data_IF_065088933664
#
_entry.id   IF_065088933664
#
_cell.length_a   1.000
_cell.length_b   1.000
_cell.length_c   1.000
_cell.angle_alpha   90.00
_cell.angle_beta   90.00
_cell.angle_gamma   90.00
#
_symmetry.space_group_name_H-M   'P 1'
#
loop_
_entity.id
_entity.type
_entity.pdbx_description
1 polymer ?
#
# COMPACT_ATOMS: atom_id res chain seq x y z
N UNK A 1 -8.92 -2.65 -58.86
CA UNK A 1 -7.45 -2.07 -59.00
C UNK A 1 -6.74 -1.63 -57.95
N UNK A 2 -5.32 -2.93 -57.51
CA UNK A 2 -4.67 -2.61 -57.71
C UNK A 2 -4.09 -1.76 -56.72
N UNK A 3 -2.80 -2.12 -55.88
CA UNK A 3 -1.47 -3.64 -55.56
C UNK A 3 -1.14 -3.06 -54.17
N UNK A 4 -0.15 -4.27 -53.54
CA UNK A 4 0.39 -4.32 -53.29
C UNK A 4 1.67 -3.37 -52.71
N UNK A 5 2.67 -3.36 -51.61
CA UNK A 5 3.29 -4.78 -50.83
C UNK A 5 4.58 -4.13 -50.17
N UNK A 6 4.91 -4.96 -49.21
CA UNK A 6 5.95 -5.06 -48.59
C UNK A 6 6.74 -3.63 -47.99
N UNK A 7 8.12 -3.79 -47.48
CA UNK A 7 8.59 -4.68 -46.29
C UNK A 7 9.63 -4.49 -45.65
N UNK A 8 10.08 -4.71 -43.89
CA UNK A 8 11.09 -5.84 -43.77
C UNK A 8 12.36 -5.20 -43.60
N UNK A 9 12.97 -5.77 -42.12
CA UNK A 9 14.10 -4.91 -42.25
C UNK A 9 14.61 -5.07 -40.39
N UNK A 10 14.83 -6.64 -40.66
CA UNK A 10 15.56 -7.20 -39.11
C UNK A 10 17.18 -6.65 -39.84
N UNK A 11 17.87 -6.21 -38.52
CA UNK A 11 19.14 -6.15 -38.59
C UNK A 11 19.96 -6.96 -37.85
N UNK A 12 20.59 -8.57 -37.97
CA UNK A 12 21.25 -8.99 -37.46
C UNK A 12 22.59 -8.75 -37.72
N UNK A 13 23.59 -8.33 -37.59
CA UNK A 13 25.55 -8.48 -37.52
C UNK A 13 25.91 -9.49 -36.65
N UNK A 14 26.77 -10.03 -37.19
CA UNK A 14 27.48 -10.95 -36.63
C UNK A 14 29.10 -10.98 -36.00
N UNK A 15 28.85 -11.90 -34.56
CA UNK A 15 30.39 -12.30 -34.62
C UNK A 15 31.67 -11.83 -34.92
N UNK A 16 32.26 -11.80 -34.44
CA UNK A 16 33.94 -12.28 -34.35
C UNK A 16 34.96 -12.52 -33.17
N UNK A 17 35.66 -13.40 -32.89
CA UNK A 17 36.69 -14.01 -32.16
C UNK A 17 38.38 -13.31 -32.51
N UNK A 18 39.10 -13.35 -31.83
CA UNK A 18 40.22 -13.04 -32.02
C UNK A 18 40.91 -13.14 -30.68
N UNK A 19 42.27 -13.75 -30.34
CA UNK A 19 42.46 -14.25 -29.17
C UNK A 19 44.20 -14.07 -28.67
N UNK A 20 44.44 -14.16 -27.73
CA UNK A 20 46.04 -13.91 -26.44
C UNK A 20 46.58 -12.84 -27.11
N UNK A 21 47.08 -12.75 -25.44
CA UNK A 21 48.55 -13.23 -25.64
C UNK A 21 48.89 -12.42 -24.21
N UNK A 22 49.58 -13.22 -23.40
CA UNK A 22 50.21 -13.34 -22.24
C UNK A 22 52.09 -12.60 -22.72
N UNK A 23 52.60 -11.67 -21.16
CA UNK A 23 53.54 -11.45 -20.95
C UNK A 23 53.41 -11.05 -19.35
N UNK A 24 54.99 -11.57 -18.95
CA UNK A 24 55.43 -11.62 -17.79
C UNK A 24 56.35 -10.94 -17.81
N UNK A 25 56.62 -9.88 -16.82
CA UNK A 25 57.72 -9.47 -15.91
C UNK A 25 57.76 -9.00 -14.65
N UNK A 26 58.76 -9.84 -14.43
CA UNK A 26 59.24 -10.39 -12.49
C UNK A 26 60.29 -9.24 -13.13
N UNK A 27 60.86 -8.65 -12.57
CA UNK A 27 62.36 -7.95 -12.15
C UNK A 27 62.27 -7.36 -10.23
N UNK A 28 63.21 -8.06 -9.75
CA UNK A 28 63.48 -8.42 -8.53
C UNK A 28 64.68 -7.34 -8.21
N UNK A 29 64.46 -6.23 -7.67
CA UNK A 29 65.98 -5.37 -7.10
C UNK A 29 66.03 -5.29 -5.31
N UNK A 30 66.96 -5.93 -4.64
CA UNK A 30 67.59 -5.95 -3.75
C UNK A 30 69.14 -4.77 -3.80
N UNK A 31 68.90 -3.99 -2.30
CA UNK A 31 69.88 -3.06 -1.69
C UNK A 31 69.89 -2.98 -0.30
N UNK A 32 70.87 -3.85 0.48
CA UNK A 32 71.40 -3.80 1.49
C UNK A 32 72.39 -2.60 2.20
N UNK A 33 72.37 -1.75 2.89
CA UNK A 33 73.15 -1.02 3.13
C UNK A 33 73.01 -0.27 4.44
N UNK A 34 73.78 -1.06 5.75
CA UNK A 34 74.67 -0.23 6.78
C UNK A 34 74.06 0.55 7.87
N UNK A 35 73.97 -0.32 8.70
CA UNK A 35 73.81 0.18 10.73
C UNK A 35 74.43 1.27 10.51
N UNK A 36 74.01 2.69 11.62
CA UNK A 36 74.74 3.31 12.55
C UNK A 36 74.04 3.54 13.82
N UNK A 37 74.60 3.08 14.39
CA UNK A 37 74.54 3.02 16.48
C UNK A 37 74.07 4.21 16.85
N UNK A 38 73.26 4.70 17.48
CA UNK A 38 73.56 5.64 18.79
C UNK A 38 72.07 4.85 19.72
N UNK A 39 73.03 4.71 20.88
CA UNK A 39 72.29 4.44 22.38
C UNK A 39 72.26 5.72 22.83
N UNK A 40 70.45 6.26 22.86
CA UNK A 40 70.16 6.91 24.08
C UNK A 40 69.03 6.29 24.47
N UNK A 41 69.07 6.30 25.92
CA UNK A 41 68.29 5.70 27.08
C UNK A 41 66.67 6.14 27.26
N UNK A 42 65.79 5.64 26.49
CA UNK A 42 64.34 5.94 26.50
C UNK A 42 63.38 4.90 26.82
N UNK A 43 62.98 4.81 27.85
CA UNK A 43 61.96 3.72 28.35
C UNK A 43 60.77 2.90 27.31
N UNK A 44 61.32 1.55 26.72
CA UNK A 44 60.36 1.34 25.62
C UNK A 44 58.97 1.18 26.06
N UNK A 45 58.32 1.92 25.79
CA UNK A 45 56.33 1.74 26.15
C UNK A 45 56.65 0.82 24.76
N UNK A 46 55.40 -0.09 25.12
CA UNK A 46 54.37 -0.98 23.89
C UNK A 46 55.01 -1.49 23.22
N UNK A 47 55.37 -2.89 23.09
CA UNK A 47 54.62 -4.29 22.33
C UNK A 47 53.86 -4.34 23.40
N UNK A 48 52.56 -4.07 23.49
CA UNK A 48 51.35 -5.12 23.75
C UNK A 48 51.34 -5.51 21.80
N UNK A 49 51.71 -6.69 22.00
CA UNK A 49 51.12 -7.16 20.77
C UNK A 49 49.84 -7.50 21.01
N UNK A 50 49.00 -6.97 19.95
CA UNK A 50 47.47 -6.33 19.95
C UNK A 50 47.20 -7.85 19.43
N UNK A 51 46.68 -8.98 20.29
CA UNK A 51 46.29 -10.46 20.07
C UNK A 51 45.66 -10.17 18.20
N UNK A 52 46.08 -11.02 17.06
CA UNK A 52 45.53 -11.12 16.06
C UNK A 52 43.83 -11.25 16.14
N UNK A 53 43.18 -9.63 15.99
CA UNK A 53 41.63 -10.04 15.96
C UNK A 53 41.54 -11.29 15.31
N UNK A 54 40.92 -12.42 16.35
CA UNK A 54 40.39 -13.91 15.54
C UNK A 54 39.15 -13.27 14.54
N UNK A 55 39.20 -13.56 13.48
CA UNK A 55 37.52 -13.01 12.60
C UNK A 55 37.11 -13.99 13.53
N UNK A 56 35.73 -12.92 14.18
CA UNK A 56 35.16 -12.66 15.41
C UNK A 56 34.03 -13.28 14.54
N UNK A 57 33.40 -14.62 14.82
CA UNK A 57 32.22 -15.47 13.62
C UNK A 57 30.86 -14.46 14.43
N UNK A 58 30.74 -12.87 13.72
CA UNK A 58 29.95 -12.23 14.16
C UNK A 58 28.29 -13.48 13.42
N UNK A 59 27.84 -13.45 14.90
CA UNK A 59 26.48 -14.36 15.05
C UNK A 59 25.80 -13.85 14.43
N UNK A 60 24.80 -13.97 13.10
CA UNK A 60 24.22 -13.32 12.25
C UNK A 60 23.41 -12.54 13.18
N UNK A 61 22.61 -11.09 12.69
CA UNK A 61 22.10 -10.52 13.41
C UNK A 61 20.75 -10.81 12.87
N UNK A 62 19.73 -10.99 13.74
CA UNK A 62 18.30 -11.64 13.72
C UNK A 62 17.58 -10.83 12.67
N UNK A 63 16.55 -11.11 12.05
CA UNK A 63 15.92 -10.27 10.99
C UNK A 63 15.50 -8.93 11.57
N UNK A 64 14.72 -8.92 12.94
CA UNK A 64 14.53 -7.78 13.79
C UNK A 64 15.72 -6.60 14.08
N UNK A 65 16.63 -7.32 14.18
CA UNK A 65 18.17 -6.57 14.32
C UNK A 65 18.25 -5.74 12.92
N UNK A 66 18.23 -6.39 11.93
CA UNK A 66 19.03 -5.53 10.85
C UNK A 66 17.75 -4.78 10.09
N UNK A 67 16.27 -5.16 10.69
CA UNK A 67 15.42 -4.09 9.93
C UNK A 67 15.79 -2.62 10.92
N UNK A 68 16.19 -3.15 12.19
CA UNK A 68 16.24 -1.85 13.17
C UNK A 68 17.31 -1.13 12.78
N UNK A 69 18.98 -1.42 11.93
CA UNK A 69 19.46 -1.13 11.41
C UNK A 69 19.42 -0.10 9.87
N UNK A 70 18.27 -0.98 9.50
CA UNK A 70 17.77 0.21 8.39
C UNK A 70 16.90 0.94 8.91
N UNK A 71 16.20 0.91 9.75
CA UNK A 71 15.52 2.18 9.97
C UNK A 71 16.09 3.30 10.79
N UNK A 72 17.70 3.61 10.70
CA UNK A 72 18.64 3.99 11.51
C UNK A 72 19.62 4.33 9.81
N UNK A 73 19.57 3.90 8.63
CA UNK A 73 19.61 4.14 7.29
C UNK A 73 21.40 3.61 6.98
N UNK A 74 21.35 2.36 7.90
CA UNK A 74 23.11 1.67 8.07
C UNK A 74 22.41 0.68 6.66
N UNK A 75 22.21 0.96 5.26
CA UNK A 75 21.73 0.56 4.46
C UNK A 75 22.66 -0.91 3.62
N UNK A 76 23.98 0.09 3.17
CA UNK A 76 24.77 -0.91 3.21
C UNK A 76 25.16 -2.47 3.65
N UNK A 77 25.17 -2.02 4.86
CA UNK A 77 25.78 -3.25 6.38
C UNK A 77 23.70 -3.71 6.19
N UNK A 78 23.06 -3.43 6.25
CA UNK A 78 21.57 -4.13 6.30
C UNK A 78 21.36 -4.95 4.99
N UNK A 79 22.12 -4.45 4.23
CA UNK A 79 21.93 -5.61 2.70
C UNK A 79 22.64 -6.46 2.68
N UNK A 80 23.54 -6.45 2.92
CA UNK A 80 24.63 -7.50 3.32
C UNK A 80 24.39 -8.56 4.29
N UNK A 81 23.35 -8.24 5.50
CA UNK A 81 23.06 -8.83 6.34
C UNK A 81 21.62 -9.62 6.30
N UNK A 82 20.67 -8.60 5.22
CA UNK A 82 19.48 -9.23 5.03
C UNK A 82 19.91 -10.44 3.88
N UNK A 83 21.36 -10.49 2.72
CA UNK A 83 21.72 -11.74 1.65
C UNK A 83 21.84 -12.25 2.52
N UNK A 84 22.75 -12.28 3.50
CA UNK A 84 23.25 -13.81 4.49
C UNK A 84 21.87 -14.28 4.99
N UNK A 85 21.41 -13.51 5.39
CA UNK A 85 19.86 -14.04 7.01
C UNK A 85 18.98 -15.03 5.35
N UNK A 86 18.89 -14.47 4.48
CA UNK A 86 17.84 -15.15 3.56
C UNK A 86 18.77 -16.64 2.90
N UNK A 87 20.11 -16.23 2.82
CA UNK A 87 20.91 -17.80 2.49
C UNK A 87 20.23 -19.06 3.28
N UNK A 88 20.27 -18.87 5.03
CA UNK A 88 19.64 -19.29 5.61
C UNK A 88 18.25 -19.73 5.67
N UNK A 89 17.44 -18.65 5.34
CA UNK A 89 16.10 -18.78 5.36
C UNK A 89 15.52 -18.15 4.42
N UNK A 90 15.70 -18.96 3.14
CA UNK A 90 15.25 -19.02 1.58
C UNK A 90 13.50 -18.53 1.90
N UNK A 91 12.67 -19.10 2.68
CA UNK A 91 11.32 -19.03 2.91
C UNK A 91 10.88 -17.79 3.53
N UNK A 92 11.67 -17.02 4.15
CA UNK A 92 11.18 -15.66 4.94
C UNK A 92 10.90 -14.56 4.02
N UNK A 93 9.30 -14.83 3.73
CA UNK A 93 8.45 -13.75 2.73
C UNK A 93 9.23 -12.18 3.56
N UNK A 94 8.99 -12.10 5.00
CA UNK A 94 9.58 -10.77 4.91
C UNK A 94 10.45 -10.13 4.90
N UNK A 95 11.77 -11.02 4.92
CA UNK A 95 12.61 -10.51 4.87
C UNK A 95 13.04 -10.36 3.18
N UNK A 96 12.86 -11.20 2.47
CA UNK A 96 12.46 -11.31 1.07
C UNK A 96 11.88 -9.72 0.31
N UNK A 97 10.80 -9.33 0.97
CA UNK A 97 10.12 -8.62 0.53
C UNK A 97 11.34 -6.89 1.41
N UNK A 98 12.38 -6.93 2.59
CA UNK A 98 12.79 -6.04 2.70
C UNK A 98 13.86 -6.00 1.95
N UNK A 99 14.36 -6.85 1.51
CA UNK A 99 15.57 -6.79 0.49
C UNK A 99 15.30 -6.20 -0.68
N UNK A 100 14.13 -6.63 -1.32
CA UNK A 100 13.26 -6.27 -2.56
C UNK A 100 13.18 -4.50 -2.43
N UNK A 101 12.73 -3.81 -1.18
CA UNK A 101 12.51 -3.05 -1.06
C UNK A 101 13.72 -1.54 -0.92
N UNK A 102 15.05 -2.65 -0.62
CA UNK A 102 16.30 -1.68 -0.74
C UNK A 102 16.73 -1.52 -1.45
N UNK A 103 17.42 -3.18 -2.86
CA UNK A 103 17.46 -3.19 -4.17
C UNK A 103 16.85 -1.98 -5.33
N UNK A 104 15.63 -2.55 -5.23
CA UNK A 104 14.30 -1.51 -6.04
C UNK A 104 14.54 -0.26 -6.42
N UNK A 105 14.21 0.30 -7.82
CA UNK A 105 13.90 1.79 -8.23
C UNK A 105 12.32 1.82 -7.18
N UNK A 106 12.42 2.83 -6.00
CA UNK A 106 11.46 3.05 -5.41
C UNK A 106 10.61 3.85 -6.70
N UNK A 107 10.77 4.56 -7.99
CA UNK A 107 9.93 4.89 -8.64
C UNK A 107 9.26 4.06 -9.73
N UNK A 108 10.26 3.06 -9.80
CA UNK A 108 9.50 1.94 -10.89
C UNK A 108 8.69 0.91 -10.20
N UNK A 109 8.56 0.75 -8.66
CA UNK A 109 8.19 -0.10 -8.22
C UNK A 109 6.87 0.72 -7.28
N UNK A 110 7.09 1.93 -6.82
CA UNK A 110 5.37 2.29 -6.54
C UNK A 110 5.25 3.67 -7.93
N UNK A 111 5.72 3.79 -8.68
CA UNK A 111 5.20 5.09 -10.06
C UNK A 111 5.19 6.21 -9.77
N UNK A 112 5.58 6.61 -10.44
CA UNK A 112 6.19 8.44 -10.57
C UNK A 112 5.31 9.36 -10.36
N UNK A 113 3.69 9.06 -10.06
CA UNK A 113 2.87 9.64 -9.94
C UNK A 113 2.88 10.19 -8.82
N UNK A 114 2.54 11.11 -7.98
CA UNK A 114 2.63 11.40 -6.44
C UNK A 114 1.36 12.28 -5.87
N UNK A 115 1.47 12.54 -5.33
CA UNK A 115 0.88 14.39 -4.11
C UNK A 115 1.74 14.31 -2.75
N UNK A 116 1.56 15.72 -2.62
CA UNK A 116 2.07 16.39 -1.49
C UNK A 116 1.37 16.15 -0.29
N UNK A 117 2.38 15.42 0.72
CA UNK A 117 1.90 15.59 2.17
C UNK A 117 2.35 16.35 3.08
N UNK A 118 2.21 17.12 3.77
CA UNK A 118 2.58 17.63 5.03
C UNK A 118 2.85 16.60 6.50
N UNK A 119 3.80 15.96 6.68
CA UNK A 119 4.03 15.22 8.13
C UNK A 119 3.33 15.93 9.53
N UNK A 120 2.34 15.33 9.92
CA UNK A 120 1.42 15.26 10.80
C UNK A 120 2.21 14.61 12.02
N UNK A 121 2.21 15.05 13.28
CA UNK A 121 2.17 14.36 14.49
C UNK A 121 1.73 13.04 14.83
N UNK A 122 2.77 12.20 15.05
CA UNK A 122 2.37 10.60 15.13
C UNK A 122 2.68 10.32 13.56
N UNK A 123 3.04 10.73 12.28
CA UNK A 123 3.46 10.23 11.19
C UNK A 123 4.92 9.49 10.92
N UNK A 124 4.93 8.48 10.96
CA UNK A 124 5.90 7.60 10.30
C UNK A 124 5.83 6.88 8.94
N UNK A 125 7.44 7.07 8.14
CA UNK A 125 6.97 6.21 6.89
C UNK A 125 6.63 4.65 7.08
N UNK A 126 6.30 4.33 7.46
CA UNK A 126 5.82 2.58 8.31
C UNK A 126 4.23 2.88 8.21
N UNK A 127 3.82 4.19 8.90
CA UNK A 127 2.27 4.77 9.34
C UNK A 127 1.33 5.13 8.02
N UNK A 128 2.30 5.93 6.83
CA UNK A 128 2.19 6.47 6.01
C UNK A 128 1.98 5.15 4.85
N UNK A 129 2.85 4.29 5.21
CA UNK A 129 3.15 2.69 4.09
C UNK A 129 1.85 2.15 4.45
N UNK A 130 1.16 1.72 5.81
CA UNK A 130 0.04 1.20 6.06
C UNK A 130 -1.03 2.44 5.49
N UNK A 131 -1.29 3.18 5.64
CA UNK A 131 -2.43 4.23 5.10
C UNK A 131 -2.14 4.44 3.72
N UNK A 132 -1.28 4.29 2.85
CA UNK A 132 -1.34 4.88 1.25
C UNK A 132 -1.05 3.79 0.66
N UNK A 133 -0.24 2.52 1.04
CA UNK A 133 0.21 1.60 0.35
C UNK A 133 -0.40 0.37 0.70
N UNK A 134 -1.15 0.43 1.61
CA UNK A 134 -1.78 -1.02 2.34
C UNK A 134 -0.83 -1.89 3.02
N UNK A 135 0.84 -1.67 2.87
CA UNK A 135 1.50 -2.52 3.75
C UNK A 135 2.60 -1.46 4.06
N UNK A 136 2.39 -1.68 6.17
CA UNK A 136 2.88 -0.81 7.08
C UNK A 136 4.47 -1.47 6.89
N UNK A 137 5.29 -2.61 6.20
CA UNK A 137 6.35 -3.05 5.74
C UNK A 137 7.01 -2.16 4.62
N UNK A 138 6.38 -1.33 4.04
CA UNK A 138 7.05 -0.78 2.81
C UNK A 138 7.36 0.82 2.85
N UNK A 139 7.89 0.68 4.31
CA UNK A 139 8.12 1.88 5.01
C UNK A 139 9.66 2.11 4.22
N UNK A 140 10.30 1.36 3.94
CA UNK A 140 12.14 1.55 3.78
C UNK A 140 11.96 2.11 1.92
N UNK A 141 11.04 1.45 1.15
CA UNK A 141 10.78 1.92 0.03
C UNK A 141 10.20 3.08 -0.10
N UNK A 142 9.49 3.51 0.88
CA UNK A 142 8.24 5.20 0.95
C UNK A 142 9.19 5.79 1.30
N UNK A 143 10.19 5.77 2.34
CA UNK A 143 11.34 6.68 2.92
C UNK A 143 12.37 6.81 1.56
N UNK A 144 12.96 5.90 1.18
CA UNK A 144 13.69 5.91 -0.20
C UNK A 144 13.08 6.41 -1.48
N UNK A 145 11.84 6.38 -1.63
CA UNK A 145 11.14 7.63 -2.88
C UNK A 145 10.96 9.05 -2.29
N UNK A 146 11.29 9.63 -0.83
CA UNK A 146 11.43 10.88 -0.90
C UNK A 146 12.77 11.10 -0.59
N UNK A 147 13.78 10.26 -1.29
CA UNK A 147 14.90 10.62 -1.04
C UNK A 147 15.73 10.55 0.39
N UNK A 148 14.80 9.80 1.62
CA UNK A 148 15.39 10.02 2.79
C UNK A 148 16.14 8.70 3.06
N UNK A 149 17.65 9.23 3.77
CA UNK A 149 18.80 8.14 3.63
C UNK A 149 18.16 7.45 5.30
N UNK A 150 17.49 8.22 6.12
CA UNK A 150 17.13 7.65 7.18
C UNK A 150 15.40 7.51 7.59
N UNK A 151 15.05 6.14 7.69
CA UNK A 151 13.62 6.53 7.71
C UNK A 151 12.85 6.81 8.74
N UNK A 152 13.88 6.63 10.26
CA UNK A 152 13.47 7.32 11.61
C UNK A 152 13.40 8.91 11.93
N UNK A 153 13.98 9.69 10.78
CA UNK A 153 14.10 11.11 10.74
C UNK A 153 13.15 11.58 10.00
N UNK A 154 12.06 11.22 9.66
CA UNK A 154 10.94 12.42 9.40
C UNK A 154 9.99 13.21 10.37
N UNK A 155 10.07 14.04 9.86
CA UNK A 155 10.08 15.23 10.95
C UNK A 155 8.18 15.96 10.73
N UNK A 156 7.54 16.43 11.68
CA UNK A 156 6.80 16.98 11.50
C UNK A 156 6.32 18.39 11.02
N UNK A 157 5.61 18.76 9.78
CA UNK A 157 5.64 19.58 8.98
C UNK A 157 6.64 19.42 7.79
N UNK A 158 7.40 18.10 7.69
CA UNK A 158 7.79 18.15 6.38
C UNK A 158 7.12 17.67 5.10
N UNK A 159 7.01 18.21 4.19
CA UNK A 159 6.72 18.01 2.78
C UNK A 159 6.92 16.69 2.26
N UNK A 160 6.58 15.35 1.98
CA UNK A 160 6.56 14.80 1.14
C UNK A 160 5.67 13.78 0.17
N UNK A 161 6.86 13.48 -0.96
CA UNK A 161 5.51 12.41 -1.68
C UNK A 161 5.08 11.22 -1.35
N UNK A 162 4.07 11.21 -1.64
CA UNK A 162 3.05 9.81 -1.44
C UNK A 162 2.92 9.46 -2.89
N UNK A 163 3.32 8.39 -2.83
CA UNK A 163 3.24 8.01 -4.59
C UNK A 163 1.45 7.32 -5.02
N UNK A 164 1.07 8.08 -5.67
CA UNK A 164 -0.47 7.68 -6.19
C UNK A 164 -0.50 6.15 -6.98
N UNK A 165 0.08 4.93 -6.20
CA UNK A 165 -0.08 3.79 -6.97
C UNK A 165 -0.93 3.35 -7.95
N UNK A 166 -0.46 3.00 -9.18
CA UNK A 166 -1.31 2.61 -10.64
C UNK A 166 -2.49 1.14 -10.02
N UNK A 167 -2.09 0.81 -9.03
CA UNK A 167 -3.75 -0.12 -7.76
C UNK A 167 -4.50 1.05 -7.34
N UNK A 168 -4.40 2.03 -6.86
CA UNK A 168 -5.33 2.63 -5.83
C UNK A 168 -6.88 2.57 -7.13
N UNK A 169 -7.24 1.36 -7.24
CA UNK A 169 -8.10 0.67 -7.28
C UNK A 169 -8.35 -0.55 -6.58
N UNK A 170 -7.67 -0.57 -5.87
CA UNK A 170 -8.24 -1.51 -4.96
C UNK A 170 -7.62 -1.19 -3.37
N UNK A 171 -8.61 -1.09 -2.37
CA UNK A 171 -10.09 -1.00 -1.99
C UNK A 171 -10.50 0.75 -1.55
N UNK A 172 -11.67 1.17 -1.67
CA UNK A 172 -12.06 2.30 -1.13
C UNK A 172 -12.58 1.97 -0.29
N UNK A 173 -12.09 2.27 1.18
CA UNK A 173 -12.87 1.68 2.58
C UNK A 173 -14.09 1.61 2.28
N UNK A 174 -15.30 0.93 2.81
CA UNK A 174 -16.74 0.92 2.32
C UNK A 174 -17.32 1.95 2.80
N UNK A 175 -16.88 2.33 4.14
CA UNK A 175 -17.44 3.84 4.25
C UNK A 175 -16.52 5.32 3.59
N UNK A 176 -15.79 4.90 3.50
CA UNK A 176 -15.01 6.42 2.55
C UNK A 176 -16.08 6.09 1.29
N UNK A 177 -16.28 5.26 0.34
CA UNK A 177 -17.19 4.64 -0.55
C UNK A 177 -18.39 5.38 -0.58
N UNK A 178 -19.20 5.01 0.54
CA UNK A 178 -20.23 5.15 0.96
C UNK A 178 -20.45 6.87 1.00
N UNK A 179 -19.58 7.22 1.97
CA UNK A 179 -19.17 8.32 1.89
C UNK A 179 -19.45 9.82 0.83
N UNK A 180 -18.23 8.96 -0.21
CA UNK A 180 -18.00 9.98 -1.48
C UNK A 180 -19.47 9.39 -2.71
N UNK A 181 -19.93 8.51 -2.43
CA UNK A 181 -21.36 8.54 -3.13
C UNK A 181 -22.45 9.32 -2.66
N UNK A 182 -22.40 9.24 -1.30
CA UNK A 182 -23.10 10.39 -0.81
C UNK A 182 -23.32 11.72 -1.24
N UNK A 183 -21.99 12.42 -0.85
CA UNK A 183 -21.48 13.99 -1.45
C UNK A 183 -22.11 13.53 -3.06
N UNK A 184 -21.42 12.74 -3.84
CA UNK A 184 -22.35 12.79 -5.30
C UNK A 184 -23.31 12.45 -5.25
N UNK A 185 -24.45 12.20 -4.90
CA UNK A 185 -26.01 12.10 -4.63
C UNK A 185 -26.20 13.63 -4.46
N UNK A 186 -25.85 14.41 -3.42
CA UNK A 186 -26.40 15.93 -3.80
C UNK A 186 -25.51 16.80 -4.75
N UNK A 187 -24.53 15.99 -5.91
CA UNK A 187 -23.74 17.24 -6.42
C UNK A 187 -24.98 16.76 -8.04
N UNK A 188 -25.53 15.91 -7.54
CA UNK A 188 -26.15 15.40 -9.13
C UNK A 188 -27.62 15.96 -8.77
N UNK A 189 -27.85 16.42 -7.26
CA UNK A 189 -29.26 16.83 -6.80
C UNK A 189 -29.04 18.49 -7.21
N UNK A 190 -27.98 19.34 -7.17
CA UNK A 190 -27.76 20.46 -7.35
C UNK A 190 -27.58 20.43 -9.08
N UNK A 191 -27.90 19.79 -9.33
CA UNK A 191 -27.81 19.40 -11.49
C UNK A 191 -29.10 19.36 -12.07
N UNK A 192 -30.20 18.95 -10.94
CA UNK A 192 -31.39 18.66 -11.37
C UNK A 192 -31.12 17.33 -11.78
N UNK A 193 -30.80 16.35 -11.33
CA UNK A 193 -31.00 14.99 -11.84
C UNK A 193 -31.42 14.13 -10.55
N UNK A 194 -32.46 13.94 -10.53
CA UNK A 194 -32.95 14.04 -9.28
C UNK A 194 -32.93 12.48 -9.02
N UNK A 195 -33.28 11.39 -10.74
CA UNK A 195 -33.27 9.85 -10.41
C UNK A 195 -31.98 9.72 -10.16
N UNK A 196 -30.78 9.88 -10.98
CA UNK A 196 -29.37 9.68 -10.82
C UNK A 196 -28.60 9.66 -8.86
N UNK A 197 -29.43 11.13 -8.48
CA UNK A 197 -28.54 11.68 -6.82
C UNK A 197 -29.92 10.46 -5.80
N UNK A 198 -31.09 10.22 -6.07
CA UNK A 198 -31.54 8.88 -5.32
C UNK A 198 -30.99 7.56 -6.20
N UNK A 199 -30.58 7.54 -6.71
CA UNK A 199 -30.05 6.10 -7.46
C UNK A 199 -28.40 6.01 -6.85
N UNK A 200 -28.06 7.38 -6.47
CA UNK A 200 -26.08 6.87 -5.97
C UNK A 200 -26.70 7.34 -4.51
N UNK A 201 -27.78 8.17 -3.61
CA UNK A 201 -27.22 7.40 -2.41
C UNK A 201 -27.58 5.80 -2.27
N UNK A 202 -29.08 5.34 -2.66
CA UNK A 202 -29.17 3.83 -3.18
C UNK A 202 -28.16 3.11 -2.31
N UNK A 203 -27.20 3.17 -3.57
CA UNK A 203 -25.51 2.64 -3.13
C UNK A 203 -24.87 2.96 -2.46
N UNK A 204 -25.04 4.39 -2.04
CA UNK A 204 -23.99 4.76 -0.30
C UNK A 204 -24.63 3.67 0.77
N UNK A 205 -26.00 3.86 0.82
CA UNK A 205 -26.95 3.07 2.04
C UNK A 205 -26.94 1.50 1.75
N UNK A 206 -27.01 0.70 0.29
CA UNK A 206 -26.66 -0.67 0.49
C UNK A 206 -25.01 -0.82 0.73
N UNK A 207 -24.03 -0.67 1.05
CA UNK A 207 -22.89 -0.36 1.50
C UNK A 207 -23.13 0.26 2.77
N UNK A 208 -23.12 1.15 3.27
CA UNK A 208 -23.61 1.83 4.57
C UNK A 208 -24.94 2.13 5.40
N UNK A 209 -25.70 1.38 5.53
CA UNK A 209 -27.18 1.55 6.11
C UNK A 209 -27.39 2.54 7.07
N UNK A 210 -26.36 2.66 7.89
CA UNK A 210 -26.41 3.62 9.30
C UNK A 210 -25.24 4.77 9.04
N UNK A 211 -25.54 5.23 7.39
CA UNK A 211 -24.20 6.44 6.89
C UNK A 211 -25.20 7.43 7.74
N UNK A 212 -24.73 8.22 8.13
CA UNK A 212 -25.93 9.75 8.61
C UNK A 212 -25.46 10.49 7.39
N UNK A 213 -26.73 11.56 6.74
CA UNK A 213 -26.68 12.31 5.84
C UNK A 213 -25.72 13.42 6.56
N UNK A 214 -25.08 13.85 5.53
CA UNK A 214 -24.23 15.54 5.12
C UNK A 214 -24.65 16.80 4.86
N UNK A 215 -25.27 17.25 5.72
CA UNK A 215 -26.59 18.26 5.05
C UNK A 215 -28.20 18.11 4.69
N UNK A 216 -28.67 19.28 4.59
CA UNK A 216 -30.21 19.33 4.70
C UNK A 216 -30.43 18.86 3.11
N UNK A 217 -30.28 18.36 2.25
CA UNK A 217 -30.31 18.11 1.06
C UNK A 217 -29.82 16.57 1.27
N UNK A 218 -29.00 16.10 1.67
CA UNK A 218 -29.09 14.56 1.64
C UNK A 218 -29.90 14.13 2.74
N UNK A 219 -30.49 14.87 3.80
CA UNK A 219 -31.28 14.08 4.20
C UNK A 219 -32.12 13.85 3.88
N UNK A 220 -33.35 15.32 3.34
CA UNK A 220 -34.21 15.09 2.27
C UNK A 220 -34.32 14.53 1.37
N UNK A 221 -32.84 14.31 0.39
CA UNK A 221 -32.59 13.12 -0.56
C UNK A 221 -32.98 11.23 0.24
N UNK A 222 -32.53 11.25 1.72
CA UNK A 222 -32.57 10.17 2.03
C UNK A 222 -34.05 9.90 2.53
N UNK A 223 -34.84 10.60 2.70
CA UNK A 223 -35.94 10.56 3.11
C UNK A 223 -37.14 10.12 2.02
N UNK A 224 -36.80 10.53 0.59
CA UNK A 224 -37.33 10.24 -0.35
C UNK A 224 -37.11 8.93 -0.99
N UNK A 225 -36.02 8.48 -0.84
CA UNK A 225 -35.88 7.64 -1.19
C UNK A 225 -36.01 5.75 0.15
N UNK A 226 -36.24 6.66 0.76
CA UNK A 226 -37.35 5.17 1.98
C UNK A 226 -38.39 5.34 1.69
N UNK A 227 -39.26 6.47 1.48
CA UNK A 227 -40.52 6.74 1.04
C UNK A 227 -40.74 5.89 -0.75
N UNK A 228 -40.00 5.91 -1.36
CA UNK A 228 -40.08 5.77 -2.60
C UNK A 228 -39.40 3.67 -2.65
N UNK A 229 -38.82 3.34 -1.44
CA UNK A 229 -38.81 1.75 -1.38
C UNK A 229 -40.03 1.66 -0.39
N UNK A 230 -40.77 2.17 0.31
CA UNK A 230 -42.02 1.91 0.74
C UNK A 230 -43.05 1.81 -0.07
N UNK A 231 -43.15 3.05 -1.28
CA UNK A 231 -44.39 2.60 -2.49
C UNK A 231 -43.95 1.83 -2.98
N UNK A 232 -42.87 0.83 -3.24
CA UNK A 232 -42.54 -0.44 -3.82
C UNK A 232 -43.02 -1.03 -3.57
N UNK A 233 -42.76 -1.70 -1.93
CA UNK A 233 -43.36 -2.93 -1.14
C UNK A 233 -44.46 -2.79 -1.07
N UNK A 234 -45.80 -1.33 -0.75
CA UNK A 234 -47.03 -1.45 -0.67
C UNK A 234 -47.40 -2.16 -2.05
N UNK A 235 -46.87 -1.70 -3.60
CA UNK A 235 -47.07 -2.58 -5.08
C UNK A 235 -47.01 -3.99 -4.18
N UNK A 236 -46.09 -4.49 -4.19
CA UNK A 236 -45.53 -5.98 -4.38
C UNK A 236 -46.35 -7.01 -3.59
N UNK A 237 -46.72 -6.13 -2.37
CA UNK A 237 -47.75 -6.35 -1.20
C UNK A 237 -48.90 -6.81 -1.44
N UNK A 238 -49.62 -5.91 -2.37
CA UNK A 238 -50.80 -5.78 -3.15
C UNK A 238 -50.95 -6.85 -3.87
N UNK A 239 -49.58 -7.31 -4.66
CA UNK A 239 -49.82 -8.08 -5.68
C UNK A 239 -49.26 -9.68 -5.43
N UNK A 240 -49.60 -9.44 -4.01
CA UNK A 240 -49.17 -10.84 -3.09
C UNK A 240 -47.53 -11.71 -3.51
N UNK A 241 -46.86 -10.90 -4.17
CA UNK A 241 -45.28 -11.05 -3.57
C UNK A 241 -44.42 -10.79 -2.40
N UNK A 242 -45.08 -11.46 -1.37
CA UNK A 242 -44.74 -10.87 -0.01
C UNK A 242 -43.07 -11.16 0.37
N UNK A 243 -42.62 -11.39 -0.43
CA UNK A 243 -40.86 -11.63 -0.45
C UNK A 243 -40.19 -10.76 -0.73
N UNK A 244 -39.96 -10.07 -1.86
CA UNK A 244 -39.37 -8.95 -2.25
C UNK A 244 -40.61 -7.44 -1.12
N UNK A 245 -41.81 -7.50 -0.66
CA UNK A 245 -42.10 -6.42 -0.20
C UNK A 245 -41.41 -6.42 1.29
N UNK A 246 -41.20 -7.68 1.52
CA UNK A 246 -40.40 -7.58 3.23
C UNK A 246 -39.13 -7.43 2.98
N UNK A 247 -38.59 -7.77 2.08
CA UNK A 247 -37.04 -7.42 1.48
C UNK A 247 -37.26 -6.02 1.58
N UNK A 248 -37.57 -5.31 0.47
CA UNK A 248 -37.84 -3.31 0.96
C UNK A 248 -38.03 -3.10 2.32
N UNK A 249 -38.78 -3.79 3.15
CA UNK A 249 -39.11 -3.02 4.22
C UNK A 249 -37.81 -3.30 4.90
N UNK A 250 -37.48 -4.81 5.05
CA UNK A 250 -35.83 -4.73 5.88
C UNK A 250 -35.28 -3.58 5.59
N UNK A 251 -34.85 -3.21 4.20
CA UNK A 251 -34.16 -2.49 3.94
C UNK A 251 -34.11 -0.88 4.45
N UNK A 252 -35.12 -0.79 4.44
CA UNK A 252 -35.67 0.55 4.73
C UNK A 252 -35.42 0.38 6.90
N UNK A 253 -35.43 -0.97 7.04
CA UNK A 253 -35.42 -0.64 8.50
C UNK A 253 -33.98 -0.86 9.34
N UNK A 254 -32.87 -1.23 8.03
CA UNK A 254 -31.60 -1.57 8.41
C UNK A 254 -30.81 -0.05 8.33
N UNK A 255 -31.98 1.02 6.97
CA UNK A 255 -31.35 2.72 7.24
C UNK A 255 -31.82 3.53 8.47
N UNK A 256 -33.23 3.14 8.97
CA UNK A 256 -33.89 3.48 9.87
C UNK A 256 -35.00 2.72 10.56
N UNK A 257 -34.12 2.36 11.73
CA UNK A 257 -35.40 1.47 12.07
C UNK A 257 -36.28 1.81 12.93
N UNK A 258 -36.46 3.66 12.80
CA UNK A 258 -37.88 4.05 13.40
C UNK A 258 -38.73 3.75 12.48
N UNK A 259 -38.47 4.15 10.53
CA UNK A 259 -39.62 4.39 10.18
C UNK A 259 -41.02 2.91 10.60
N UNK A 260 -42.14 3.95 11.24
CA UNK A 260 -43.23 3.40 10.96
C UNK A 260 -43.62 2.76 10.70
N UNK A 261 -44.13 2.78 8.77
CA UNK A 261 -44.76 2.31 7.92
C UNK A 261 -44.23 0.63 7.78
N UNK A 262 -42.95 0.89 7.65
CA UNK A 262 -41.97 -0.85 7.81
C UNK A 262 -42.32 -1.52 8.35
N UNK A 263 -41.85 -0.88 10.14
CA UNK A 263 -42.61 -2.14 10.87
C UNK A 263 -43.59 -2.69 10.71
N UNK A 264 -44.94 -1.40 10.60
CA UNK A 264 -46.29 -2.16 10.65
C UNK A 264 -46.75 -3.13 9.57
N UNK A 265 -45.79 -2.98 8.22
CA UNK A 265 -46.45 -3.33 6.85
C UNK A 265 -45.47 -4.50 6.85
N UNK A 266 -44.49 -4.94 7.39
CA UNK A 266 -43.32 -6.09 7.47
C UNK A 266 -44.15 -7.44 8.34
N UNK A 267 -44.85 -6.41 9.25
CA UNK A 267 -45.52 -7.60 10.52
C UNK A 267 -46.57 -8.12 9.75
N UNK A 268 -47.22 -7.49 8.92
CA UNK A 268 -48.96 -8.06 8.29
C UNK A 268 -48.25 -8.84 7.23
N UNK A 269 -46.88 -8.70 6.48
CA UNK A 269 -46.74 -9.68 5.33
C UNK A 269 -46.30 -10.37 5.92
N UNK A 270 -45.25 -10.92 7.28
CA UNK A 270 -45.16 -11.92 7.54
C UNK A 270 -46.12 -12.94 7.92
N UNK A 271 -47.10 -12.33 9.03
CA UNK A 271 -48.52 -13.06 9.23
C UNK A 271 -49.17 -13.35 7.63
N UNK A 272 -49.60 -12.82 7.00
CA UNK A 272 -50.01 -13.41 5.67
C UNK A 272 -49.47 -14.36 4.98
N UNK A 273 -47.97 -14.52 5.18
CA UNK A 273 -47.28 -15.50 4.20
C UNK A 273 -46.77 -16.80 4.93
N UNK A 274 -47.29 -16.62 6.53
CA UNK A 274 -47.50 -17.73 7.35
C UNK A 274 -48.96 -18.57 7.18
N UNK A 275 -49.89 -18.04 7.17
CA UNK A 275 -51.11 -18.16 6.78
C UNK A 275 -51.19 -18.83 5.56
N UNK A 276 -50.91 -18.39 4.79
CA UNK A 276 -50.42 -19.34 3.36
C UNK A 276 -49.82 -20.54 3.17
N UNK A 277 -49.06 -20.38 4.21
CA UNK A 277 -48.17 -21.96 4.07
C UNK A 277 -48.42 -22.89 4.77
N UNK A 278 -49.90 -22.50 5.64
CA UNK A 278 -50.53 -23.28 6.90
C UNK A 278 -51.64 -24.36 5.75
N UNK A 279 -51.87 -23.57 4.68
CA UNK A 279 -53.36 -23.82 3.63
C UNK A 279 -52.68 -24.87 2.80
#
# INVERSE_FOLDING_TARGET
>A
MARQSRSGGSWFGQAMLVAMLLTLQAVTGCTRFGARTSKLNENPAATRQVPAAQPETRQLPSFTAIVNELQLGHYHDGEQDLQHYLQEHPGDRPAQAMLHQLVADPIQALGSRSQTYVVQAGDSYSTLAARYLGDPGAFLILARYNGSANPSMLRVGEKIRLPLSAGATASELPTAKAQRLQRESVSLLDQGQNDQALARLGEALSIKPGLKPVGLQAAALRKQLLDSYHEQAIVLYRDQQLDPAIALWDRILAIDPNYQPAITYRARALELKRRLKQR
#
